data_IF_886888017235
#
_entry.id   IF_886888017235
#
_cell.length_a   1.000
_cell.length_b   1.000
_cell.length_c   1.000
_cell.angle_alpha   90.00
_cell.angle_beta   90.00
_cell.angle_gamma   90.00
#
_symmetry.space_group_name_H-M   'P 1'
#
loop_
_entity.id
_entity.type
_entity.pdbx_description
1 polymer ?
#
# COMPACT_ATOMS: atom_id res chain seq x y z
N UNK A 1 -10.62 8.80 -17.64
CA UNK A 1 -9.51 8.19 -17.32
C UNK A 1 -9.29 8.78 -15.43
N UNK A 2 -9.48 7.99 -14.51
CA UNK A 2 -9.27 8.40 -13.23
C UNK A 2 -7.74 7.80 -13.55
N UNK A 3 -6.91 8.40 -13.16
CA UNK A 3 -4.94 8.50 -12.93
C UNK A 3 -5.40 7.55 -11.18
N UNK A 4 -4.48 6.66 -11.50
CA UNK A 4 -4.19 5.29 -10.64
C UNK A 4 -3.61 6.12 -9.38
N UNK A 5 -4.07 5.78 -7.92
CA UNK A 5 -3.46 6.89 -6.90
C UNK A 5 -3.34 5.38 -5.91
N UNK A 6 -2.20 5.97 -5.23
CA UNK A 6 -1.89 5.76 -4.04
C UNK A 6 -2.23 6.28 -2.55
N UNK A 7 -3.08 5.87 -1.67
CA UNK A 7 -3.49 6.82 -0.56
C UNK A 7 -2.84 6.47 0.61
N UNK A 8 -2.31 7.07 1.66
CA UNK A 8 -2.27 6.78 2.95
C UNK A 8 -2.66 7.41 3.81
N UNK A 9 -3.24 7.05 4.95
CA UNK A 9 -4.03 7.59 6.31
C UNK A 9 -3.43 7.62 7.20
N UNK A 10 -2.86 8.62 7.91
CA UNK A 10 -2.47 9.14 8.98
C UNK A 10 -3.38 9.78 10.43
N UNK A 11 -3.55 8.69 10.91
CA UNK A 11 -4.87 9.40 12.17
C UNK A 11 -3.39 10.08 13.25
N UNK A 12 -4.10 11.45 14.18
CA UNK A 12 -3.05 11.49 15.18
C UNK A 12 -4.38 12.59 16.03
N UNK A 13 -3.50 13.12 17.23
CA UNK A 13 -4.36 13.41 18.68
C UNK A 13 -4.01 15.09 18.27
N UNK A 14 -3.60 15.70 17.16
CA UNK A 14 -4.18 17.30 17.03
C UNK A 14 -4.95 17.89 17.72
N UNK A 15 -5.07 18.85 18.73
CA UNK A 15 -6.10 19.60 19.06
C UNK A 15 -6.83 20.37 17.84
N UNK A 16 -6.47 20.63 17.07
CA UNK A 16 -6.77 21.65 16.12
C UNK A 16 -5.84 21.36 14.67
N UNK A 17 -6.55 21.82 14.30
CA UNK A 17 -5.49 22.45 12.16
C UNK A 17 -4.34 23.57 12.40
N UNK A 18 -4.11 24.20 13.39
CA UNK A 18 -3.19 24.75 13.56
C UNK A 18 -1.72 24.48 14.36
N UNK A 19 -2.63 23.40 15.87
CA UNK A 19 -1.54 22.84 15.94
C UNK A 19 -0.34 21.44 14.81
N UNK A 20 -1.70 20.65 14.02
CA UNK A 20 -1.32 19.84 12.93
C UNK A 20 -0.01 20.59 11.97
N UNK A 21 -0.42 21.65 11.51
CA UNK A 21 0.25 22.55 10.49
C UNK A 21 1.43 23.03 11.34
N UNK A 22 1.77 23.28 12.56
CA UNK A 22 2.73 24.02 13.18
C UNK A 22 3.41 22.45 13.59
N UNK A 23 3.04 21.76 14.06
CA UNK A 23 3.65 20.36 13.88
C UNK A 23 4.34 19.82 12.84
N UNK A 24 3.65 19.63 11.66
CA UNK A 24 4.65 19.63 10.41
C UNK A 24 5.79 20.50 10.69
N UNK A 25 5.55 21.78 10.24
CA UNK A 25 6.32 22.61 9.67
C UNK A 25 7.65 22.44 11.18
N UNK A 26 7.49 22.19 12.28
CA UNK A 26 8.48 22.49 13.59
C UNK A 26 9.11 21.00 13.46
N UNK A 27 8.32 19.57 13.33
CA UNK A 27 8.81 18.27 13.68
C UNK A 27 9.07 17.71 12.44
N UNK A 28 8.85 17.83 11.42
CA UNK A 28 8.70 16.99 9.48
C UNK A 28 10.10 16.77 9.20
N UNK A 29 10.75 17.48 9.14
CA UNK A 29 12.27 17.02 8.48
C UNK A 29 11.82 18.32 7.20
N UNK A 30 11.46 19.22 7.47
CA UNK A 30 11.26 20.17 6.14
C UNK A 30 10.38 20.29 5.64
N UNK A 31 9.12 19.22 6.05
CA UNK A 31 8.25 19.12 5.40
C UNK A 31 7.44 20.82 5.77
N UNK A 32 6.24 20.58 4.45
CA UNK A 32 5.38 22.19 5.23
C UNK A 32 4.52 21.25 4.28
N UNK A 33 3.10 22.13 5.03
CA UNK A 33 1.44 21.65 4.60
C UNK A 33 0.77 22.75 4.65
N UNK A 34 -0.01 23.41 3.21
CA UNK A 34 -0.45 24.48 2.95
C UNK A 34 -1.55 24.51 1.88
N UNK A 35 -2.52 24.75 2.19
CA UNK A 35 -3.89 24.21 1.79
C UNK A 35 -4.12 23.12 1.83
N UNK A 36 -4.19 22.53 0.48
CA UNK A 36 -4.27 20.70 0.01
C UNK A 36 -2.94 20.00 -0.20
N UNK A 37 -1.68 20.54 0.29
CA UNK A 37 -0.38 19.92 -0.21
C UNK A 37 -0.04 20.14 1.08
N UNK A 38 1.23 19.00 0.67
CA UNK A 38 2.28 18.84 2.07
C UNK A 38 3.79 18.46 0.64
N UNK A 39 4.06 19.25 1.03
CA UNK A 39 5.82 19.27 0.44
C UNK A 39 7.00 19.74 0.77
N UNK A 40 8.09 19.35 0.46
CA UNK A 40 9.33 19.29 0.66
C UNK A 40 10.55 19.86 0.16
N UNK A 41 10.50 21.07 0.07
CA UNK A 41 11.33 21.38 -1.46
C UNK A 41 12.60 21.30 -1.96
N UNK A 42 13.59 20.86 -0.86
CA UNK A 42 14.85 20.63 -0.89
C UNK A 42 14.96 19.04 -1.44
N UNK A 43 14.06 17.99 -1.74
CA UNK A 43 13.14 16.33 -2.13
C UNK A 43 12.65 16.87 -2.73
N UNK A 44 12.06 17.77 -3.55
CA UNK A 44 11.65 17.97 -5.03
C UNK A 44 9.74 17.08 -4.84
N UNK A 45 9.57 17.11 -3.53
CA UNK A 45 8.37 16.05 -3.09
C UNK A 45 6.65 16.72 -2.81
N UNK A 46 6.42 16.34 -3.45
CA UNK A 46 4.64 16.99 -3.48
C UNK A 46 3.37 16.18 -3.51
N UNK A 47 2.51 15.83 -2.33
CA UNK A 47 1.15 15.63 -2.38
C UNK A 47 0.40 16.05 -2.07
N UNK A 48 -0.69 15.42 -2.61
CA UNK A 48 -2.01 15.96 -2.64
C UNK A 48 -2.70 15.92 -0.93
N UNK A 49 -3.02 16.31 0.29
CA UNK A 49 -3.53 16.42 1.60
C UNK A 49 -5.03 16.65 1.76
N UNK A 50 -5.97 15.32 1.94
CA UNK A 50 -7.22 15.53 2.33
C UNK A 50 -7.52 15.63 4.05
N UNK A 51 -7.59 16.22 5.06
CA UNK A 51 -8.00 16.28 6.54
C UNK A 51 -9.18 15.91 6.83
N UNK A 52 -9.68 14.43 7.35
CA UNK A 52 -10.75 14.84 7.84
C UNK A 52 -10.35 15.12 9.67
N UNK A 53 -11.97 14.99 9.72
CA UNK A 53 -12.43 15.15 11.88
C UNK A 53 -12.22 13.44 11.58
N UNK A 54 -12.42 13.25 12.91
CA UNK A 54 -12.73 12.52 13.79
C UNK A 54 -13.77 11.12 13.47
N UNK A 55 -12.93 10.33 12.74
CA UNK A 55 -13.92 9.10 12.79
C UNK A 55 -14.09 8.22 13.55
N UNK A 56 -15.40 7.68 13.93
CA UNK A 56 -15.82 6.35 15.08
C UNK A 56 -15.62 5.26 14.03
N UNK A 57 -15.68 5.13 13.22
CA UNK A 57 -15.18 3.95 12.44
C UNK A 57 -13.53 2.88 12.33
N UNK A 58 -12.54 4.35 12.77
CA UNK A 58 -11.49 3.88 12.09
C UNK A 58 -10.67 3.23 12.99
N UNK A 59 -10.85 3.09 14.53
CA UNK A 59 -10.57 1.76 15.12
C UNK A 59 -10.52 0.69 14.16
N UNK A 60 -11.73 0.44 13.88
CA UNK A 60 -12.16 -1.15 13.27
C UNK A 60 -11.65 -1.13 12.01
N UNK A 61 -11.45 0.00 11.28
CA UNK A 61 -10.58 -0.27 9.68
C UNK A 61 -9.02 -0.51 10.32
N UNK A 62 -8.56 -0.24 11.58
CA UNK A 62 -7.64 -0.59 11.59
C UNK A 62 -6.94 -1.38 12.19
N UNK A 63 -8.08 -1.98 13.03
CA UNK A 63 -8.05 -3.61 13.70
C UNK A 63 -7.74 -4.14 12.59
N UNK A 64 -8.88 -4.30 11.48
CA UNK A 64 -8.48 -4.97 10.21
C UNK A 64 -7.03 -5.37 9.45
N UNK A 65 -6.85 -3.94 9.18
CA UNK A 65 -5.64 -3.53 8.48
C UNK A 65 -4.14 -3.82 9.00
N UNK A 66 -4.36 -4.13 10.32
CA UNK A 66 -3.14 -4.22 11.61
C UNK A 66 -3.02 -5.71 11.10
N UNK A 67 -3.83 -6.73 10.91
CA UNK A 67 -3.71 -8.04 11.05
C UNK A 67 -3.02 -8.92 12.29
N UNK A 68 -3.83 -8.03 12.90
CA UNK A 68 -3.32 -8.29 14.71
C UNK A 68 -2.17 -7.74 15.03
N UNK A 69 -0.96 -7.24 14.46
CA UNK A 69 0.05 -6.12 14.99
C UNK A 69 0.22 -5.33 16.11
N UNK A 70 -1.08 -4.66 15.37
CA UNK A 70 -1.05 -3.40 16.93
C UNK A 70 -2.08 -3.32 18.17
N UNK A 71 -1.33 -3.17 19.03
CA UNK A 71 -1.77 -3.12 20.65
C UNK A 71 -2.73 -2.14 20.76
N UNK A 72 -3.47 -3.54 21.81
CA UNK A 72 -4.70 -2.45 22.47
C UNK A 72 -4.41 -0.62 22.72
N UNK A 73 -3.47 -0.75 22.88
CA UNK A 73 -3.21 0.69 23.69
C UNK A 73 -3.01 1.66 22.14
N UNK A 74 -2.20 1.39 21.28
CA UNK A 74 -2.54 2.14 20.10
C UNK A 74 -3.60 2.21 19.41
N UNK A 75 -4.44 0.91 19.27
CA UNK A 75 -6.02 0.93 19.02
C UNK A 75 -6.63 2.02 19.99
N UNK A 76 -6.64 1.88 20.83
CA UNK A 76 -7.49 2.77 21.90
C UNK A 76 -6.83 4.66 21.15
N UNK A 77 -5.73 4.51 21.04
CA UNK A 77 -5.47 6.31 20.95
C UNK A 77 -5.90 6.50 19.63
N UNK A 78 -5.52 5.81 18.85
CA UNK A 78 -6.73 5.68 17.23
C UNK A 78 -7.58 6.08 17.45
N UNK A 79 -8.61 5.19 18.20
CA UNK A 79 -9.90 5.42 18.50
C UNK A 79 -10.43 6.63 19.30
N UNK A 80 -8.94 7.52 19.97
CA UNK A 80 -9.38 8.77 20.17
C UNK A 80 -8.94 9.72 19.44
N UNK A 81 -8.21 9.77 18.20
CA UNK A 81 -7.80 10.30 17.45
C UNK A 81 -9.13 11.67 16.94
N UNK A 82 -8.37 12.92 16.52
CA UNK A 82 -8.92 13.91 16.72
C UNK A 82 -9.01 14.57 14.76
N UNK A 83 -8.00 14.42 14.17
CA UNK A 83 -8.05 14.74 12.65
C UNK A 83 -7.18 12.73 12.07
N UNK A 84 -7.40 12.66 10.92
CA UNK A 84 -6.48 11.48 9.53
C UNK A 84 -6.33 12.76 8.47
N UNK A 85 -5.22 12.55 8.57
CA UNK A 85 -4.56 13.53 7.33
C UNK A 85 -4.04 12.17 6.25
N UNK A 86 -4.76 11.88 5.28
CA UNK A 86 -4.89 11.61 4.03
C UNK A 86 -3.47 12.01 3.06
N UNK A 87 -2.72 11.55 2.62
CA UNK A 87 -1.62 11.80 2.06
C UNK A 87 -2.26 10.79 0.45
N UNK A 88 -2.22 11.78 -1.01
CA UNK A 88 -2.63 11.16 -1.89
C UNK A 88 -1.71 11.75 -3.22
N UNK A 89 -1.18 10.33 -3.46
CA UNK A 89 -0.06 10.52 -4.93
C UNK A 89 -0.39 9.43 -6.12
N UNK A 90 -0.79 9.96 -7.61
CA UNK A 90 -0.74 9.63 -8.31
C UNK A 90 0.29 8.64 -8.49
N UNK A 91 0.23 7.14 -9.32
CA UNK A 91 0.88 6.74 -9.70
C UNK A 91 1.96 6.44 -10.70
N UNK A 92 1.71 7.80 -11.53
CA UNK A 92 2.29 7.87 -12.89
C UNK A 92 3.47 9.52 -12.41
N UNK A 93 4.29 8.64 -12.23
CA UNK A 93 5.66 9.40 -11.79
C UNK A 93 5.95 9.02 -10.16
N UNK A 94 5.14 8.54 -9.48
CA UNK A 94 5.47 8.35 -7.98
C UNK A 94 7.23 7.91 -8.23
N UNK A 95 7.53 8.76 -7.06
CA UNK A 95 8.89 8.22 -6.47
C UNK A 95 8.05 7.67 -4.76
N UNK A 96 8.12 6.55 -4.82
CA UNK A 96 7.59 5.40 -3.97
C UNK A 96 8.32 6.41 -2.38
N UNK A 97 9.77 6.26 -1.91
CA UNK A 97 10.74 6.47 -1.69
C UNK A 97 10.37 8.13 -0.92
N UNK A 98 9.70 8.97 -1.76
CA UNK A 98 9.18 10.56 -1.89
C UNK A 98 7.50 10.01 -0.29
N UNK A 99 7.09 8.98 -1.29
CA UNK A 99 5.53 8.58 -0.29
C UNK A 99 5.90 8.57 1.14
N UNK A 100 6.65 7.15 1.27
CA UNK A 100 7.52 7.01 2.30
C UNK A 100 7.85 8.02 3.47
N UNK A 101 8.90 9.03 3.00
CA UNK A 101 9.32 10.44 3.68
C UNK A 101 8.16 10.86 4.08
N UNK A 102 7.26 11.26 3.36
CA UNK A 102 5.87 11.71 3.95
C UNK A 102 5.19 11.67 5.06
N UNK A 103 4.99 10.05 4.40
CA UNK A 103 4.18 9.05 6.04
C UNK A 103 5.34 9.63 7.35
N UNK A 104 6.41 9.14 6.77
CA UNK A 104 7.57 9.04 8.29
C UNK A 104 7.33 10.57 8.75
N UNK A 105 7.53 11.97 7.91
CA UNK A 105 7.60 12.93 8.51
C UNK A 105 6.01 13.37 9.37
N UNK A 106 4.88 12.98 8.69
CA UNK A 106 3.53 12.98 9.54
C UNK A 106 3.64 12.66 10.73
N UNK A 107 4.39 10.87 10.75
CA UNK A 107 4.44 10.15 12.21
C UNK A 107 5.20 11.07 13.38
N UNK A 108 6.15 11.51 12.44
CA UNK A 108 7.21 12.26 13.71
C UNK A 108 6.26 14.21 13.92
N UNK A 109 5.47 14.82 13.24
CA UNK A 109 4.55 15.32 13.64
C UNK A 109 3.60 15.36 14.45
N UNK A 110 3.45 13.74 15.08
CA UNK A 110 2.35 13.42 15.82
C UNK A 110 1.67 12.37 15.57
N UNK A 111 1.71 11.90 13.88
CA UNK A 111 0.68 10.72 13.73
C UNK A 111 0.94 9.61 14.75
N UNK A 112 0.04 8.68 14.86
CA UNK A 112 -0.15 7.26 15.71
C UNK A 112 0.15 6.05 14.89
N UNK A 113 -0.20 6.24 13.32
CA UNK A 113 0.42 4.70 12.44
C UNK A 113 -0.15 4.89 10.93
N UNK A 114 0.18 4.36 9.97
CA UNK A 114 -0.18 4.52 8.67
C UNK A 114 -0.78 3.31 8.38
N UNK A 115 -2.16 3.77 7.92
CA UNK A 115 -2.91 2.42 7.08
C UNK A 115 -2.75 2.93 5.32
N UNK A 116 -2.44 1.79 4.72
CA UNK A 116 -2.22 2.07 3.07
C UNK A 116 -3.45 1.67 2.58
N UNK A 117 -4.33 2.72 2.44
CA UNK A 117 -6.20 2.44 1.95
C UNK A 117 -5.90 1.71 0.24
N UNK A 118 -5.47 1.66 -0.47
CA UNK A 118 -5.09 1.40 -1.65
C UNK A 118 -4.72 -0.28 -1.08
N UNK A 119 -4.21 -0.85 -0.24
CA UNK A 119 -3.84 -2.41 -0.47
C UNK A 119 -4.27 -2.97 0.91
N UNK A 120 -4.91 -1.81 2.06
CA UNK A 120 -5.96 -2.65 2.88
C UNK A 120 -4.63 -2.97 4.31
N UNK A 121 -3.89 -2.35 4.08
CA UNK A 121 -2.88 -2.52 5.50
C UNK A 121 -2.13 -1.23 6.13
N UNK A 122 -2.08 -1.43 7.50
CA UNK A 122 -1.81 -0.66 8.27
C UNK A 122 -0.24 -1.37 9.00
N UNK A 123 0.44 -0.37 9.83
CA UNK A 123 1.55 -0.46 9.82
C UNK A 123 1.77 0.73 11.59
N UNK A 124 2.49 -0.41 12.55
CA UNK A 124 2.92 1.01 13.30
C UNK A 124 4.15 2.00 13.27
N UNK A 125 4.33 2.93 13.80
CA UNK A 125 5.29 3.97 13.55
C UNK A 125 6.67 3.34 13.31
N UNK A 126 7.23 2.47 14.02
CA UNK A 126 8.54 1.87 14.00
C UNK A 126 8.55 1.06 13.11
N UNK A 127 7.43 0.17 12.61
CA UNK A 127 7.59 -0.64 11.20
C UNK A 127 7.80 0.08 9.97
N UNK A 128 7.08 1.36 9.59
CA UNK A 128 7.19 2.62 8.62
C UNK A 128 8.58 3.02 8.95
N UNK A 129 9.18 3.64 10.01
CA UNK A 129 10.24 4.17 10.01
C UNK A 129 11.01 3.05 9.34
N UNK A 130 11.08 1.68 10.29
CA UNK A 130 12.48 0.65 9.15
C UNK A 130 11.95 0.42 8.32
N UNK A 131 10.98 0.73 7.84
CA UNK A 131 11.00 0.39 6.17
C UNK A 131 11.31 1.82 5.48
N UNK A 132 11.19 2.90 5.98
CA UNK A 132 12.10 4.48 5.45
C UNK A 132 13.49 4.10 5.45
N UNK A 133 13.53 3.20 6.61
CA UNK A 133 15.67 3.16 6.34
C UNK A 133 15.90 1.98 5.27
N UNK A 134 14.98 0.72 5.23
CA UNK A 134 15.50 -0.22 4.42
C UNK A 134 15.01 0.02 2.52
N UNK A 135 14.25 0.07 2.47
CA UNK A 135 13.19 0.37 1.27
C UNK A 135 14.03 -0.73 0.47
N UNK A 136 14.16 -2.19 0.79
CA UNK A 136 14.84 -2.76 -0.44
C UNK A 136 13.53 -3.59 -0.82
N UNK A 137 13.49 -3.94 -1.79
CA UNK A 137 12.27 -4.52 -2.85
C UNK A 137 11.05 -5.66 -2.06
N UNK A 138 11.65 -6.41 -1.30
CA UNK A 138 10.69 -7.00 -0.37
C UNK A 138 10.22 -6.43 0.65
N UNK A 139 10.50 -5.92 1.21
CA UNK A 139 10.18 -4.28 2.55
C UNK A 139 9.11 -3.96 1.51
N UNK A 140 9.68 -3.28 0.34
CA UNK A 140 8.31 -2.71 -0.45
C UNK A 140 7.23 -3.04 -0.86
N UNK A 141 7.69 -4.65 -1.40
CA UNK A 141 6.46 -5.44 -1.79
C UNK A 141 5.57 -5.88 -0.86
N UNK A 142 6.23 -6.38 0.75
CA UNK A 142 5.07 -6.52 1.61
C UNK A 142 4.41 -5.82 2.61
N UNK A 143 5.07 -4.37 2.43
CA UNK A 143 4.38 -3.31 2.83
C UNK A 143 2.98 -2.86 1.72
N UNK A 144 3.09 -2.94 0.61
CA UNK A 144 2.13 -1.86 -0.48
C UNK A 144 1.33 -3.03 -0.95
N UNK A 145 1.59 -4.29 -0.53
CA UNK A 145 0.86 -5.66 -1.65
C UNK A 145 0.42 -6.58 -0.19
N UNK A 146 -0.77 -7.11 -0.30
CA UNK A 146 -1.38 -7.68 0.69
C UNK A 146 -1.80 -9.02 -0.21
N UNK A 147 -1.75 -9.83 0.47
CA UNK A 147 -2.58 -11.61 -0.55
C UNK A 147 -3.41 -11.80 0.57
N UNK A 148 -4.92 -11.88 -0.12
CA UNK A 148 -6.23 -12.37 0.25
C UNK A 148 -6.84 -13.51 -0.22
N UNK A 149 -7.23 -14.37 0.72
CA UNK A 149 -8.40 -15.31 0.52
C UNK A 149 -9.37 -15.15 0.05
N UNK A 150 -9.92 -15.60 -1.37
CA UNK A 150 -11.18 -14.99 -1.80
C UNK A 150 -11.98 -16.66 -2.36
N UNK A 151 -12.47 -17.32 -1.31
CA UNK A 151 -12.72 -18.54 -1.79
C UNK A 151 -11.98 -19.40 -2.31
N UNK A 152 -12.68 -19.59 -3.99
CA UNK A 152 -12.06 -20.22 -5.03
C UNK A 152 -10.85 -19.64 -5.18
N UNK A 153 -10.28 -18.95 -4.94
CA UNK A 153 -8.66 -18.31 -5.12
C UNK A 153 -7.94 -17.20 -4.41
N UNK A 154 -6.78 -17.07 -4.55
CA UNK A 154 -5.69 -16.03 -3.88
C UNK A 154 -5.66 -15.36 -4.31
N UNK A 155 -5.34 -13.87 -4.26
CA UNK A 155 -4.75 -13.16 -5.35
C UNK A 155 -4.15 -11.89 -3.98
N UNK A 156 -3.61 -11.01 -5.08
CA UNK A 156 -2.81 -9.59 -4.41
C UNK A 156 -3.45 -8.66 -4.50
N UNK A 157 -3.61 -7.63 -3.47
CA UNK A 157 -3.91 -6.46 -3.89
C UNK A 157 -3.01 -5.59 -3.58
N UNK A 158 -2.91 -4.37 -4.37
CA UNK A 158 -2.28 -3.53 -3.98
C UNK A 158 -0.61 -3.10 -4.68
N UNK A 159 -0.58 -3.79 -6.24
CA UNK A 159 0.42 -3.99 -6.51
C UNK A 159 0.12 -2.81 -7.87
N UNK A 160 -0.77 -2.27 -8.01
CA UNK A 160 -1.13 -0.79 -8.60
C UNK A 160 -0.16 0.40 -7.77
N UNK A 161 0.05 0.31 -6.52
CA UNK A 161 1.35 1.13 -6.40
C UNK A 161 2.81 1.01 -7.44
N UNK A 162 2.90 -0.12 -7.55
CA UNK A 162 3.86 0.06 -8.23
C UNK A 162 4.22 0.17 -10.16
N UNK A 163 2.40 1.05 -10.23
CA UNK A 163 1.93 0.62 -11.46
C UNK A 163 1.85 -0.52 -12.51
N UNK A 164 1.83 -1.86 -11.43
CA UNK A 164 1.58 -3.00 -12.21
C UNK A 164 0.18 -3.86 -11.71
N UNK A 165 0.04 -4.66 -12.57
CA UNK A 165 -1.38 -5.67 -12.05
C UNK A 165 -1.63 -6.27 -10.65
N UNK A 166 -2.10 -6.65 -10.37
CA UNK A 166 -2.18 -7.85 -9.28
C UNK A 166 -2.11 -9.09 -9.59
N UNK A 167 -1.81 -9.75 -8.98
CA UNK A 167 -1.90 -11.76 -9.15
C UNK A 167 -2.90 -12.31 -8.53
N UNK A 168 -3.31 -13.60 -9.36
CA UNK A 168 -4.17 -14.53 -8.88
C UNK A 168 -3.67 -15.77 -8.96
N UNK A 169 -4.12 -16.77 -8.48
CA UNK A 169 -3.51 -18.08 -8.34
C UNK A 169 -5.14 -19.04 -7.89
N UNK A 170 -5.67 -20.05 -7.91
CA UNK A 170 -6.14 -20.88 -7.80
C UNK A 170 -6.03 -21.74 -6.44
N UNK A 171 -7.39 -21.96 -5.60
CA UNK A 171 -6.88 -22.19 -4.04
C UNK A 171 -7.03 -23.39 -3.84
N UNK A 172 -6.86 -24.63 -5.61
CA UNK A 172 -6.48 -25.66 -5.28
C UNK A 172 -4.81 -25.68 -4.60
N UNK A 173 -4.20 -24.68 -5.11
CA UNK A 173 -2.92 -24.88 -4.25
C UNK A 173 -3.17 -24.26 -2.82
N UNK A 174 -2.28 -25.09 -1.78
CA UNK A 174 -1.90 -24.34 -0.65
C UNK A 174 -2.02 -23.04 -0.30
N UNK A 175 -2.20 -22.67 0.93
CA UNK A 175 -1.93 -21.01 0.94
C UNK A 175 -0.58 -20.53 1.28
N UNK A 176 0.17 -21.82 1.73
CA UNK A 176 1.25 -21.57 1.66
C UNK A 176 2.18 -21.48 0.21
N UNK A 177 2.04 -22.19 -0.40
CA UNK A 177 2.52 -22.16 -1.86
C UNK A 177 1.71 -21.05 -3.28
N UNK A 178 0.82 -20.89 -2.75
CA UNK A 178 -0.30 -19.86 -2.93
C UNK A 178 0.59 -18.20 -2.80
N UNK A 179 0.91 -18.30 -1.57
CA UNK A 179 1.59 -17.21 -1.26
C UNK A 179 3.35 -17.32 -1.88
N UNK A 180 4.01 -18.01 -1.23
CA UNK A 180 5.25 -17.60 -2.16
C UNK A 180 5.52 -17.51 -3.35
N UNK A 181 4.08 -18.22 -4.40
CA UNK A 181 4.17 -17.90 -5.77
C UNK A 181 3.40 -16.59 -6.26
N UNK A 182 2.58 -15.85 -5.47
CA UNK A 182 2.41 -14.56 -5.64
C UNK A 182 3.58 -13.77 -5.27
N UNK A 183 4.29 -14.00 -4.33
CA UNK A 183 5.41 -12.59 -3.88
C UNK A 183 6.29 -13.29 -5.09
N UNK A 184 6.59 -13.96 -5.22
CA UNK A 184 7.28 -14.71 -6.32
C UNK A 184 7.74 -13.53 -7.67
N UNK A 185 6.15 -13.91 -8.14
CA UNK A 185 5.84 -13.74 -9.11
C UNK A 185 5.85 -11.91 -8.97
N UNK A 186 5.28 -11.47 -7.89
CA UNK A 186 4.86 -9.92 -8.42
C UNK A 186 6.52 -9.15 -7.99
N UNK A 187 7.10 -9.85 -7.38
CA UNK A 187 8.63 -9.26 -6.48
C UNK A 187 9.48 -9.46 -7.71
N UNK A 188 9.67 -10.14 -8.61
CA UNK A 188 10.09 -10.34 -9.75
C UNK A 188 9.80 -9.50 -10.52
N UNK A 189 8.24 -9.03 -10.99
CA UNK A 189 7.69 -7.90 -11.77
C UNK A 189 8.11 -6.79 -11.65
N UNK A 190 7.86 -6.92 -10.31
CA UNK A 190 8.57 -5.60 -10.13
C UNK A 190 10.02 -5.05 -10.19
N UNK A 191 11.19 -5.75 -9.88
CA UNK A 191 12.07 -5.55 -10.03
C UNK A 191 12.39 -5.35 -11.56
N UNK A 192 12.33 -6.49 -12.47
CA UNK A 192 12.62 -6.76 -13.60
C UNK A 192 11.75 -6.21 -15.00
N UNK A 193 10.38 -5.67 -14.66
CA UNK A 193 9.71 -5.39 -15.43
C UNK A 193 9.14 -5.98 -16.40
N UNK A 194 8.88 -7.07 -16.90
CA UNK A 194 9.35 -7.49 -18.19
C UNK A 194 7.64 -7.39 -18.72
N UNK A 195 8.39 -8.29 -20.05
CA UNK A 195 6.68 -7.63 -20.94
C UNK A 195 6.49 -8.75 -21.15
N UNK A 196 5.23 -9.07 -20.46
CA UNK A 196 4.59 -10.41 -20.88
C UNK A 196 3.73 -10.59 -22.33
N UNK A 197 3.75 -11.60 -22.92
CA UNK A 197 2.72 -12.42 -23.64
C UNK A 197 1.66 -13.34 -23.27
N UNK A 198 0.68 -13.13 -23.82
CA UNK A 198 -0.47 -14.34 -23.37
C UNK A 198 -0.10 -15.47 -23.88
N UNK A 199 0.19 -16.48 -22.45
CA UNK A 199 0.25 -17.40 -22.74
C UNK A 199 1.94 -17.76 -22.68
N UNK A 200 2.83 -17.54 -22.54
CA UNK A 200 4.10 -17.40 -21.97
C UNK A 200 3.77 -18.16 -20.15
N UNK A 201 5.25 -18.20 -19.89
CA UNK A 201 5.09 -19.12 -18.48
C UNK A 201 6.11 -18.57 -17.36
N UNK A 202 5.85 -18.59 -16.03
CA UNK A 202 6.38 -18.24 -14.68
C UNK A 202 6.49 -19.78 -14.06
N UNK A 203 8.01 -19.87 -13.60
CA UNK A 203 7.99 -20.67 -12.38
C UNK A 203 9.22 -20.35 -11.59
N UNK A 204 9.09 -20.37 -10.10
CA UNK A 204 9.84 -19.88 -9.27
C UNK A 204 11.20 -20.42 -9.45
N UNK A 205 11.38 -21.55 -10.09
CA UNK A 205 13.28 -21.88 -10.49
C UNK A 205 13.11 -23.19 -11.22
N UNK A 206 14.18 -23.69 -11.96
CA UNK A 206 14.36 -24.92 -13.04
C UNK A 206 13.58 -26.06 -12.16
N UNK A 207 13.77 -26.20 -11.04
CA UNK A 207 12.85 -27.75 -11.10
C UNK A 207 11.43 -27.18 -9.91
N UNK A 208 10.93 -25.92 -10.13
CA UNK A 208 9.63 -25.48 -9.83
C UNK A 208 8.38 -25.79 -10.88
N UNK A 209 6.92 -26.01 -10.19
CA UNK A 209 5.87 -25.92 -10.88
C UNK A 209 6.25 -24.66 -12.06
N UNK A 210 5.42 -25.08 -13.17
CA UNK A 210 5.25 -23.51 -14.51
C UNK A 210 4.07 -23.52 -14.18
N UNK A 211 4.04 -22.27 -14.57
CA UNK A 211 2.60 -21.54 -14.35
C UNK A 211 2.13 -20.55 -15.83
N UNK A 212 0.98 -20.95 -16.13
CA UNK A 212 0.93 -19.93 -17.75
C UNK A 212 0.09 -18.74 -17.65
N UNK A 213 0.80 -17.63 -17.80
CA UNK A 213 -0.20 -15.86 -17.43
C UNK A 213 -0.78 -16.27 -18.32
N UNK A 214 -2.04 -15.25 -18.06
CA UNK A 214 -3.02 -14.32 -18.81
C UNK A 214 -3.23 -13.39 -17.77
N UNK A 215 -3.05 -11.87 -19.22
CA UNK A 215 -3.58 -10.77 -18.10
C UNK A 215 -5.08 -10.54 -18.60
N UNK A 216 -5.70 -10.42 -17.78
CA UNK A 216 -7.20 -9.77 -17.89
C UNK A 216 -7.27 -9.06 -17.07
N UNK A 217 -8.46 -8.29 -17.46
CA UNK A 217 -9.46 -6.93 -16.99
C UNK A 217 -9.66 -7.13 -15.31
N UNK A 218 -9.28 -6.25 -14.60
CA UNK A 218 -10.02 -6.22 -13.31
C UNK A 218 -11.19 -5.71 -12.68
N UNK A 219 -12.12 -7.11 -12.63
CA UNK A 219 -13.67 -6.53 -11.96
C UNK A 219 -13.72 -6.41 -10.64
N UNK A 220 -12.87 -7.00 -9.78
CA UNK A 220 -12.96 -7.42 -8.99
C UNK A 220 -13.47 -6.12 -8.05
N UNK A 221 -13.78 -4.94 -8.45
CA UNK A 221 -13.79 -3.59 -7.50
C UNK A 221 -14.34 -2.48 -8.80
N UNK A 222 -15.22 -1.39 -8.64
CA UNK A 222 -15.56 -0.61 -9.43
C UNK A 222 -14.44 0.58 -9.66
N UNK A 223 -14.60 1.31 -10.73
CA UNK A 223 -13.39 1.96 -11.06
C UNK A 223 -13.01 3.00 -9.67
N UNK A 224 -14.21 3.46 -9.26
CA UNK A 224 -14.05 4.81 -8.27
C UNK A 224 -13.97 3.87 -6.19
N UNK A 225 -13.64 2.77 -6.62
CA UNK A 225 -13.36 2.09 -5.47
C UNK A 225 -11.39 2.00 -5.03
N UNK A 226 -11.41 2.10 -3.75
CA UNK A 226 -9.63 2.21 -3.30
C UNK A 226 -9.01 1.57 -4.04
N UNK A 227 -9.63 0.19 -4.09
CA UNK A 227 -8.82 -1.05 -4.02
C UNK A 227 -8.99 -1.58 -5.86
N UNK A 228 -9.58 -0.44 -6.58
CA UNK A 228 -9.28 -0.85 -7.99
C UNK A 228 -8.00 -0.47 -8.72
N UNK A 229 -7.62 -1.51 -9.86
CA UNK A 229 -6.52 -1.94 -9.94
C UNK A 229 -6.57 -1.30 -11.63
N UNK A 230 -6.27 0.14 -12.46
CA UNK A 230 -6.72 -0.45 -13.57
C UNK A 230 -5.30 -0.79 -14.80
N UNK A 231 -4.17 -1.19 -13.81
CA UNK A 231 -3.26 -2.29 -14.45
C UNK A 231 -4.02 -3.74 -15.20
N UNK A 232 -4.96 -4.26 -14.57
CA UNK A 232 -5.37 -5.51 -14.58
C UNK A 232 -4.91 -6.97 -13.24
N UNK A 233 -5.33 -7.78 -13.91
CA UNK A 233 -5.08 -8.96 -12.97
C UNK A 233 -4.05 -10.03 -13.64
N UNK A 234 -3.00 -10.54 -13.28
CA UNK A 234 -2.46 -11.88 -14.20
C UNK A 234 -3.41 -12.82 -12.96
N UNK A 235 -3.64 -13.54 -13.96
CA UNK A 235 -4.00 -15.09 -13.56
C UNK A 235 -2.83 -16.15 -14.13
N UNK A 236 -2.48 -16.53 -12.88
CA UNK A 236 -1.22 -17.85 -12.80
C UNK A 236 -1.94 -19.26 -12.81
N UNK A 237 -2.19 -20.07 -13.74
CA UNK A 237 -2.45 -21.25 -14.04
C UNK A 237 -1.83 -22.20 -14.08
N UNK A 238 -1.87 -23.65 -13.61
CA UNK A 238 -0.69 -24.72 -13.70
C UNK A 238 -0.45 -24.58 -15.18
N UNK A 239 0.61 -24.87 -15.56
CA UNK A 239 0.88 -25.46 -16.76
C UNK A 239 1.09 -27.20 -16.95
N UNK A 240 0.14 -28.22 -17.27
CA UNK A 240 0.29 -29.00 -17.40
C UNK A 240 1.10 -29.39 -19.20
N UNK A 241 2.63 -30.02 -18.69
CA UNK A 241 2.73 -30.93 -20.25
C UNK A 241 2.19 -32.01 -21.08
#
# INVERSE_FOLDING_TARGET
>A
MTEAQVIIGIPGQWKDRSELIHNVVSKSDGYIMAGHMIFNTEKNSHFDVEIYEHNPHLKESFTHASRGTFTPYLLNDIDQHTFTVYVIAEVKGLHLQQLIEAGSALLKAGGLAIKIETSGTAYTQEDWLELSATQDPYSLYTHFASHISGGDHYYTRGMKTFGLPDAAVSSILSLEKASSLLQGFNVYNMMEKPTFHDGETFCLGENEPIYQLQLIDDHRYEEDHVFYNPFGLYQLRPFEV
#
